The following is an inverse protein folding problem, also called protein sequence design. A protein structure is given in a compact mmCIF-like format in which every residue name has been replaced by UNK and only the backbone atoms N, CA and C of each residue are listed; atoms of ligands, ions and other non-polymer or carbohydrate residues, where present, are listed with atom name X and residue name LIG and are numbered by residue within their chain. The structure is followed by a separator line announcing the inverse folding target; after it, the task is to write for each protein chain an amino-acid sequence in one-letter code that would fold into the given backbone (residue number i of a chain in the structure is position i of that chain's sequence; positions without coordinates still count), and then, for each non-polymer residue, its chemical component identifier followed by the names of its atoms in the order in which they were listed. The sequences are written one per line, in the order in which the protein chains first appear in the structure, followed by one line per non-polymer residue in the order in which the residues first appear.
data_IF_810924835594
#
_entry.id   IF_810924835594
#
_cell.length_a   1.000
_cell.length_b   1.000
_cell.length_c   1.000
_cell.angle_alpha   90.00
_cell.angle_beta   90.00
_cell.angle_gamma   90.00
#
_symmetry.space_group_name_H-M   'P 1'
#
loop_
_entity.id
_entity.type
_entity.pdbx_description
1 polymer ?
#
# COMPACT_ATOMS: atom_id res chain seq x y z
N UNK A 1 9.49 -10.53 7.88
CA UNK A 1 9.05 -8.82 7.64
C UNK A 1 8.80 -8.87 6.31
N UNK A 2 7.80 -8.25 6.02
CA UNK A 2 7.60 -7.82 3.91
C UNK A 2 7.32 -6.08 3.85
N UNK A 3 7.72 -5.75 2.91
CA UNK A 3 7.13 -4.12 2.59
C UNK A 3 6.75 -4.36 1.57
N UNK A 4 5.70 -3.35 1.87
CA UNK A 4 4.58 -2.96 0.09
C UNK A 4 4.34 -1.66 0.38
N UNK A 5 4.36 -1.13 -1.27
CA UNK A 5 3.74 -0.22 -1.67
C UNK A 5 2.64 -0.24 -2.03
N UNK A 6 1.94 0.20 -1.60
CA UNK A 6 0.31 0.66 -1.28
C UNK A 6 -1.00 2.13 -2.40
N UNK A 7 -1.03 1.10 -3.40
CA UNK A 7 -1.79 2.51 -3.90
C UNK A 7 -2.77 2.58 -4.31
N UNK A 8 -3.76 3.70 -3.87
CA UNK A 8 -4.86 3.59 -4.06
C UNK A 8 -5.36 5.66 -3.97
N UNK A 9 -6.43 6.06 -4.59
CA UNK A 9 -6.98 7.10 -3.78
C UNK A 9 -6.86 7.52 -2.08
N UNK A 10 -6.24 8.07 -1.58
CA UNK A 10 -6.26 8.62 -0.33
C UNK A 10 -5.67 7.08 0.40
N UNK A 11 -4.05 6.30 -0.23
CA UNK A 11 -4.18 5.41 0.47
C UNK A 11 -3.78 4.97 1.68
N UNK A 12 -3.56 6.11 1.97
CA UNK A 12 -2.86 6.73 3.07
C UNK A 12 -3.76 6.44 4.53
N UNK A 13 -4.53 6.90 3.97
CA UNK A 13 -5.84 7.26 5.14
C UNK A 13 -6.62 5.94 5.16
N UNK A 14 -6.54 5.18 3.68
CA UNK A 14 -7.40 3.85 3.69
C UNK A 14 -6.93 3.06 4.29
N UNK A 15 -5.73 2.71 4.34
CA UNK A 15 -4.42 1.86 4.80
C UNK A 15 -4.60 1.95 6.59
N UNK A 16 -4.49 3.61 7.17
CA UNK A 16 -4.44 3.68 8.30
C UNK A 16 -5.80 3.11 9.33
N UNK A 17 -7.00 3.51 8.23
CA UNK A 17 -8.26 2.94 9.02
C UNK A 17 -8.44 1.33 8.76
N UNK A 18 -8.17 0.99 7.77
CA UNK A 18 -8.05 -1.02 7.92
C UNK A 18 -6.77 -1.26 8.97
N UNK A 19 -5.89 -0.76 9.17
CA UNK A 19 -5.42 -0.93 10.49
C UNK A 19 -5.64 -0.80 12.04
N UNK A 20 -6.57 0.18 12.23
CA UNK A 20 -6.66 1.05 13.66
C UNK A 20 -6.04 1.55 14.33
N UNK A 21 -6.70 2.08 15.35
CA UNK A 21 -5.86 2.80 16.04
C UNK A 21 -4.51 1.89 16.77
N UNK A 22 -3.17 2.73 16.81
CA UNK A 22 -1.54 2.28 17.26
C UNK A 22 -1.49 1.54 18.13
N UNK A 23 -2.52 2.02 19.87
CA UNK A 23 -2.81 1.36 20.84
C UNK A 23 -3.50 0.07 20.54
N UNK A 24 -3.58 -0.85 21.12
CA UNK A 24 -4.10 -2.29 20.64
C UNK A 24 -5.18 -2.80 21.13
N UNK A 25 -5.44 -1.78 23.02
CA UNK A 25 -5.86 -1.50 23.96
C UNK A 25 -7.35 -0.78 23.35
N UNK A 26 -7.23 0.21 22.54
CA UNK A 26 -7.84 1.38 21.43
C UNK A 26 -8.27 0.68 20.83
N UNK A 27 -7.72 0.11 20.11
CA UNK A 27 -7.90 -0.69 19.01
C UNK A 27 -8.83 -1.89 18.83
N UNK A 28 -8.90 -2.83 19.69
CA UNK A 28 -10.18 -3.54 20.31
C UNK A 28 -11.38 -3.36 20.94
N UNK A 29 -11.14 -1.93 21.46
CA UNK A 29 -12.57 -1.87 21.60
C UNK A 29 -13.34 -0.17 20.82
N UNK A 30 -12.56 0.53 19.99
CA UNK A 30 -13.18 1.34 18.94
C UNK A 30 -13.29 0.91 17.84
N UNK A 31 -12.29 -0.22 17.08
CA UNK A 31 -12.37 -1.00 15.97
C UNK A 31 -11.75 -2.15 16.08
N UNK A 32 -12.53 -3.12 16.74
CA UNK A 32 -12.29 -4.78 17.03
C UNK A 32 -12.22 -5.62 16.00
N UNK A 33 -13.01 -4.91 14.43
CA UNK A 33 -12.50 -5.85 12.87
C UNK A 33 -11.41 -5.76 12.31
N UNK A 34 -10.70 -4.01 12.94
CA UNK A 34 -9.00 -3.40 12.07
C UNK A 34 -8.02 -4.82 12.46
N UNK A 35 -6.66 -4.76 11.63
CA UNK A 35 -5.99 -5.58 11.82
C UNK A 35 -5.41 -5.31 13.35
N UNK A 36 -5.20 -4.28 13.83
CA UNK A 36 -4.69 -4.35 14.85
C UNK A 36 -5.78 -4.72 16.03
N UNK A 37 -6.71 -4.18 16.00
CA UNK A 37 -8.24 -4.95 16.71
C UNK A 37 -8.27 -6.66 17.25
N UNK A 38 -8.36 -6.83 15.90
CA UNK A 38 -8.18 -8.19 15.48
C UNK A 38 -7.18 -9.41 16.08
N UNK A 39 -5.57 -8.94 16.02
CA UNK A 39 -4.30 -9.35 15.59
C UNK A 39 -3.62 -8.89 16.42
N UNK A 40 -3.84 -7.85 16.99
CA UNK A 40 -2.63 -6.90 17.70
C UNK A 40 -2.78 -7.97 19.04
N UNK A 41 -1.34 -7.96 19.97
CA UNK A 41 -0.68 -8.53 20.88
C UNK A 41 -1.36 -7.20 21.95
N UNK A 42 0.13 -6.55 21.90
CA UNK A 42 1.12 -5.32 22.58
C UNK A 42 0.99 -4.57 21.40
N UNK A 43 1.15 -2.73 22.32
CA UNK A 43 1.37 -1.70 21.46
C UNK A 43 2.60 -1.88 21.03
N UNK A 44 3.77 -2.26 20.94
CA UNK A 44 4.52 -2.66 19.99
C UNK A 44 5.02 -4.15 19.35
N UNK A 45 4.11 -4.78 19.05
CA UNK A 45 3.36 -6.23 18.51
C UNK A 45 2.41 -5.66 18.17
N UNK A 46 2.11 -5.11 17.11
CA UNK A 46 0.73 -4.24 17.26
C UNK A 46 0.01 -4.53 15.05
N UNK A 47 1.14 -6.08 14.81
CA UNK A 47 1.09 -6.50 13.69
C UNK A 47 1.51 -5.62 12.16
N UNK A 48 1.16 -4.07 11.93
CA UNK A 48 1.50 -3.53 10.87
C UNK A 48 1.63 -2.36 11.01
N UNK A 49 2.71 -2.13 10.18
CA UNK A 49 2.79 -0.61 9.99
C UNK A 49 2.09 0.35 8.93
N UNK A 50 2.39 2.18 8.78
CA UNK A 50 1.65 2.45 7.52
C UNK A 50 2.48 3.82 7.91
N UNK A 51 2.29 4.42 6.97
CA UNK A 51 2.87 5.85 6.78
C UNK A 51 1.68 6.52 7.81
N UNK A 52 1.73 7.89 8.02
CA UNK A 52 1.14 8.88 8.94
C UNK A 52 0.39 10.35 7.76
N UNK A 53 1.44 10.28 6.96
CA UNK A 53 1.33 11.36 5.94
C UNK A 53 1.83 10.65 4.08
N UNK A 54 1.58 11.66 3.27
CA UNK A 54 1.85 11.35 1.99
C UNK A 54 3.36 11.78 2.36
N UNK A 55 4.36 12.65 2.62
CA UNK A 55 5.49 13.03 2.71
C UNK A 55 5.76 12.06 3.41
N UNK A 56 5.70 11.26 4.72
CA UNK A 56 6.36 10.30 5.46
C UNK A 56 6.57 8.95 4.88
N UNK A 57 5.42 8.86 3.69
CA UNK A 57 5.34 7.42 2.52
C UNK A 57 6.08 7.98 1.80
N UNK A 58 6.54 9.08 0.91
CA UNK A 58 7.52 8.98 0.17
C UNK A 58 8.59 8.77 0.74
N UNK A 59 8.98 9.46 1.82
CA UNK A 59 10.26 9.07 2.56
C UNK A 59 10.55 7.39 2.69
N UNK A 60 9.38 6.82 3.64
CA UNK A 60 9.99 5.53 4.01
C UNK A 60 10.13 4.67 2.56
N UNK A 61 9.06 5.23 1.15
CA UNK A 61 9.07 4.04 0.03
C UNK A 61 11.14 4.78 -0.32
N UNK A 62 11.27 5.60 -0.74
CA UNK A 62 12.71 5.83 -0.82
C UNK A 62 13.91 5.22 0.15
N UNK A 63 13.41 4.86 1.07
CA UNK A 63 14.28 4.55 1.87
C UNK A 63 14.36 2.42 1.92
N UNK A 64 13.42 1.85 1.80
CA UNK A 64 12.77 0.84 1.59
C UNK A 64 12.89 0.34 0.20
N UNK A 65 12.58 1.00 -0.45
CA UNK A 65 12.81 0.49 -2.12
C UNK A 65 13.68 2.00 -2.93
N UNK A 66 14.89 2.23 -2.64
CA UNK A 66 15.66 2.94 -3.39
C UNK A 66 15.48 2.67 -4.85
N UNK A 67 15.19 1.76 -4.91
CA UNK A 67 15.02 1.31 -7.05
C UNK A 67 14.00 2.14 -7.45
N UNK A 68 12.88 2.29 -6.24
CA UNK A 68 11.13 2.82 -6.91
C UNK A 68 11.30 4.21 -7.49
N UNK A 69 10.99 4.56 -8.10
CA UNK A 69 10.85 6.15 -9.39
C UNK A 69 9.19 5.98 -8.65
N UNK A 70 8.91 6.75 -7.86
CA UNK A 70 7.96 7.41 -7.44
C UNK A 70 7.56 8.48 -8.11
N UNK A 71 7.75 9.19 -9.02
CA UNK A 71 7.69 10.14 -9.85
C UNK A 71 7.05 9.56 -11.03
N UNK A 72 7.90 8.63 -11.87
CA UNK A 72 7.85 8.07 -12.43
C UNK A 72 6.21 7.11 -13.14
N UNK A 73 6.59 6.71 -11.90
CA UNK A 73 5.05 5.50 -11.17
C UNK A 73 3.59 6.69 -11.45
N UNK A 74 3.49 7.76 -10.80
CA UNK A 74 2.62 8.78 -11.16
C UNK A 74 2.18 8.98 -12.46
N UNK A 75 3.63 9.21 -13.40
CA UNK A 75 3.07 9.35 -14.36
C UNK A 75 2.80 8.24 -15.60
N UNK A 76 2.87 7.41 -15.63
CA UNK A 76 2.87 6.31 -16.44
C UNK A 76 1.80 5.11 -15.55
N UNK A 77 2.40 4.82 -14.29
CA UNK A 77 1.15 3.50 -13.98
C UNK A 77 -0.19 3.80 -13.13
N UNK A 78 0.34 4.97 -12.34
CA UNK A 78 -1.18 5.53 -11.62
C UNK A 78 -2.38 5.50 -13.11
N UNK A 79 -2.28 6.50 -14.02
CA UNK A 79 -3.39 6.28 -14.33
C UNK A 79 -4.07 5.46 -15.25
N UNK A 80 -3.35 3.98 -15.25
CA UNK A 80 -3.30 3.10 -15.50
C UNK A 80 -3.64 1.81 -14.96
N UNK A 81 -3.30 1.89 -13.26
CA UNK A 81 -3.79 1.72 -12.32
C UNK A 81 -5.55 1.60 -11.72
N UNK A 82 -5.74 3.29 -12.37
CA UNK A 82 -7.00 3.82 -12.18
C UNK A 82 -7.81 3.24 -12.69
N UNK A 83 -7.68 3.20 -14.76
CA UNK A 83 -8.75 2.26 -15.32
C UNK A 83 -8.93 1.32 -15.29
N UNK A 84 -8.08 0.18 -14.19
CA UNK A 84 -8.58 -1.03 -14.06
C UNK A 84 -8.02 -2.09 -15.19
N UNK A 85 -6.86 -1.51 -15.32
CA UNK A 85 -5.78 -1.94 -16.39
C UNK A 85 -4.48 -2.66 -15.35
N UNK A 86 -4.81 -2.68 -14.20
CA UNK A 86 -3.93 -3.46 -13.07
C UNK A 86 -4.27 -4.73 -12.85
N UNK A 87 -3.46 -6.04 -12.76
CA UNK A 87 -3.75 -7.01 -12.60
C UNK A 87 -2.84 -7.61 -11.52
N UNK A 88 -3.73 -8.46 -10.78
CA UNK A 88 -2.82 -8.91 -9.37
C UNK A 88 -2.16 -10.22 -9.88
N UNK A 89 -0.72 -10.62 -9.73
CA UNK A 89 0.39 -11.59 -10.00
C UNK A 89 0.50 -12.08 -8.54
N UNK A 90 -0.29 -13.53 -8.66
CA UNK A 90 -0.14 -14.12 -7.08
C UNK A 90 1.03 -14.91 -6.88
N UNK A 91 1.70 -15.10 -8.59
CA UNK A 91 3.28 -15.20 -7.90
C UNK A 91 4.00 -13.88 -7.34
N UNK A 92 4.24 -13.07 -8.09
CA UNK A 92 4.97 -11.90 -7.73
C UNK A 92 4.64 -11.16 -6.51
N UNK A 93 3.30 -11.39 -6.25
CA UNK A 93 2.54 -10.78 -5.09
C UNK A 93 2.19 -9.45 -5.19
N UNK A 94 2.18 -8.76 -6.90
CA UNK A 94 2.43 -7.39 -6.88
C UNK A 94 1.37 -7.12 -7.77
N UNK A 95 0.39 -6.09 -8.35
CA UNK A 95 -0.19 -5.35 -9.14
C UNK A 95 1.05 -5.15 -10.53
N UNK A 96 0.46 -5.68 -11.61
CA UNK A 96 1.27 -5.60 -12.90
C UNK A 96 0.39 -4.59 -13.72
N UNK A 97 0.84 -3.51 -14.39
CA UNK A 97 0.12 -2.71 -15.61
C UNK A 97 0.97 -3.75 -16.36
N UNK A 98 0.04 -4.53 -17.89
CA UNK A 98 0.72 -4.90 -18.74
C UNK A 98 1.00 -4.15 -19.78
N UNK A 99 1.99 -4.36 -20.28
CA UNK A 99 2.43 -3.29 -21.33
C UNK A 99 1.83 -3.21 -22.54
N UNK A 100 1.40 -2.05 -23.02
CA UNK A 100 0.31 -2.12 -24.30
C UNK A 100 0.84 -2.91 -25.14
N UNK A 101 0.85 -3.92 -25.43
CA UNK A 101 0.87 -4.72 -26.62
C UNK A 101 0.79 -3.78 -27.95
N UNK A 102 2.21 -3.40 -28.69
CA UNK A 102 2.58 -2.69 -29.84
C UNK A 102 1.64 -2.91 -30.95
N UNK A 103 0.75 -1.81 -31.41
CA UNK A 103 0.17 -2.05 -32.43
C UNK A 103 0.89 -2.54 -33.75
N UNK A 104 1.51 -3.64 -33.80
CA UNK A 104 2.37 -4.41 -35.05
C UNK A 104 1.50 -3.62 -36.40
N UNK A 105 1.82 -2.43 -36.14
CA UNK A 105 1.62 -2.21 -37.79
C UNK A 105 2.05 -2.80 -38.68
N UNK A 106 1.66 -3.96 -39.54
CA UNK A 106 2.42 -4.40 -40.77
C UNK A 106 2.16 -3.66 -42.08
#
# INVERSE_FOLDING_TARGET
MRAYILAHEDAVVRWRSLMGPTRVSRARNTAPDSIRGAYGLTDTRNTTHGSDSAASASEEIAFFFPEFDERRWYQEDEPRLRCGQARYSVEERVHQVPEEEGTESA
#
